data_IF_659403786116
#
_entry.id   IF_659403786116
#
_cell.length_a   1.000
_cell.length_b   1.000
_cell.length_c   1.000
_cell.angle_alpha   90.00
_cell.angle_beta   90.00
_cell.angle_gamma   90.00
#
_symmetry.space_group_name_H-M   'P 1'
#
loop_
_entity.id
_entity.type
_entity.pdbx_description
1 polymer ?
#
# COMPACT_ATOMS: atom_id res chain seq x y z
N UNK A 1 -21.47 -7.87 -1.27
CA UNK A 1 -21.47 -6.58 -0.14
C UNK A 1 -20.34 -5.93 0.48
N UNK A 2 -19.43 -5.48 -0.24
CA UNK A 2 -18.44 -5.14 0.16
C UNK A 2 -18.28 -4.52 1.74
N UNK A 3 -17.67 -4.93 2.60
CA UNK A 3 -17.32 -4.87 4.11
C UNK A 3 -16.82 -3.67 4.44
N UNK A 4 -17.26 -3.11 5.58
CA UNK A 4 -16.67 -1.93 6.01
C UNK A 4 -15.72 -2.15 6.29
N UNK A 5 -14.75 -2.90 6.41
CA UNK A 5 -13.83 -2.77 6.56
C UNK A 5 -12.65 -2.98 5.12
N UNK A 6 -13.42 -2.97 4.11
CA UNK A 6 -13.08 -2.80 2.48
C UNK A 6 -13.67 -1.63 2.12
N UNK A 7 -14.48 -0.91 2.57
CA UNK A 7 -14.77 0.51 2.43
C UNK A 7 -13.91 1.50 2.90
N UNK A 8 -13.46 1.23 4.32
CA UNK A 8 -12.48 2.38 5.24
C UNK A 8 -11.43 2.00 4.21
N UNK A 9 -10.82 0.84 3.90
CA UNK A 9 -9.17 0.70 3.59
C UNK A 9 -9.59 1.53 2.23
N UNK A 10 -10.39 1.06 1.18
CA UNK A 10 -10.51 2.28 -0.05
C UNK A 10 -10.58 3.71 0.02
N UNK A 11 -10.99 3.98 1.02
CA UNK A 11 -10.93 5.78 1.44
C UNK A 11 -9.72 6.31 1.80
N UNK A 12 -8.95 5.46 2.92
CA UNK A 12 -7.61 5.34 3.35
C UNK A 12 -6.64 5.79 2.09
N UNK A 13 -7.05 4.14 1.10
CA UNK A 13 -6.43 4.32 0.15
C UNK A 13 -6.32 5.87 -0.79
N UNK A 14 -7.26 6.44 -0.98
CA UNK A 14 -7.40 7.28 -1.69
C UNK A 14 -6.81 8.25 -0.88
N UNK A 15 -6.80 9.02 -0.01
CA UNK A 15 -6.46 9.99 1.09
C UNK A 15 -4.74 10.22 1.09
N UNK A 16 -3.86 8.89 0.45
CA UNK A 16 -2.52 9.58 0.80
C UNK A 16 -1.57 10.37 -0.61
N UNK A 17 -1.87 11.78 -0.31
CA UNK A 17 -1.49 13.05 -0.94
C UNK A 17 -0.11 13.05 -0.89
N UNK A 18 0.24 13.14 0.31
CA UNK A 18 1.66 13.87 0.86
C UNK A 18 3.21 13.13 0.54
N UNK A 19 4.07 13.62 -0.28
CA UNK A 19 4.98 12.35 -0.16
C UNK A 19 5.74 11.96 0.92
N UNK A 20 5.37 12.64 2.29
CA UNK A 20 6.23 12.17 3.66
C UNK A 20 4.99 10.89 3.86
N UNK A 21 3.73 11.17 3.59
CA UNK A 21 3.01 10.34 4.25
C UNK A 21 3.09 8.87 2.74
N UNK A 22 3.62 9.68 2.20
CA UNK A 22 3.56 8.20 0.90
C UNK A 22 4.81 6.75 1.44
N UNK A 23 6.26 7.49 2.13
CA UNK A 23 7.24 6.79 2.56
C UNK A 23 7.10 6.47 4.19
N UNK A 24 6.26 6.89 5.01
CA UNK A 24 5.80 6.83 6.15
C UNK A 24 4.48 5.47 5.95
N UNK A 25 3.84 5.28 5.07
CA UNK A 25 3.30 4.38 4.61
C UNK A 25 3.32 3.11 3.78
N UNK A 26 4.24 3.65 2.78
CA UNK A 26 5.38 2.45 2.26
C UNK A 26 6.01 1.48 3.29
N UNK A 27 6.64 1.92 4.33
CA UNK A 27 7.19 1.17 5.28
C UNK A 27 6.31 0.70 6.39
N UNK A 28 5.24 0.58 6.32
CA UNK A 28 4.39 0.06 7.21
C UNK A 28 3.84 -1.20 6.28
N UNK A 29 3.32 -1.11 4.75
CA UNK A 29 3.49 -1.74 4.15
C UNK A 29 4.56 -3.09 4.33
N UNK A 30 5.67 -2.79 3.75
CA UNK A 30 6.81 -3.70 4.10
C UNK A 30 6.97 -4.23 4.87
N UNK A 31 6.86 -3.53 6.50
CA UNK A 31 6.59 -4.31 7.75
C UNK A 31 5.69 -4.87 7.83
N UNK A 32 4.08 -4.92 7.30
CA UNK A 32 3.11 -6.23 7.50
C UNK A 32 2.95 -7.32 6.17
N UNK A 33 4.40 -7.09 5.37
CA UNK A 33 4.29 -8.02 4.35
C UNK A 33 4.66 -9.34 4.80
N UNK A 34 3.90 -10.47 3.97
CA UNK A 34 3.89 -11.86 4.01
C UNK A 34 4.99 -12.25 4.04
N UNK A 35 6.03 -11.56 2.99
CA UNK A 35 7.14 -12.22 2.39
C UNK A 35 8.05 -10.59 2.33
N UNK A 36 9.04 -10.68 2.63
CA UNK A 36 10.25 -9.25 2.64
C UNK A 36 11.40 -9.68 2.51
N UNK A 37 12.01 -10.16 0.98
CA UNK A 37 13.33 -10.58 0.94
C UNK A 37 14.30 -9.67 -0.38
N UNK A 38 15.67 -10.46 -0.77
CA UNK A 38 16.32 -9.02 -1.04
C UNK A 38 15.67 -8.85 -2.46
N UNK A 39 15.10 -9.89 -3.05
CA UNK A 39 14.97 -9.66 -4.52
C UNK A 39 12.97 -9.75 -5.01
N UNK A 40 12.51 -10.31 -3.48
CA UNK A 40 11.03 -9.88 -3.53
C UNK A 40 10.15 -9.62 -2.60
N UNK A 41 9.07 -9.20 -2.52
CA UNK A 41 8.11 -8.81 -2.23
C UNK A 41 6.76 -8.91 -2.42
N UNK A 42 6.17 -10.01 -0.99
CA UNK A 42 5.04 -10.73 -1.08
C UNK A 42 3.33 -9.62 -0.40
N UNK A 43 2.46 -9.41 -0.80
CA UNK A 43 1.53 -9.01 -0.31
C UNK A 43 0.23 -9.63 -0.33
N UNK A 44 -0.29 -10.11 0.56
CA UNK A 44 -1.89 -10.43 0.23
C UNK A 44 -2.49 -9.84 0.80
N UNK A 45 -3.96 -9.40 0.16
CA UNK A 45 -4.78 -7.92 0.22
C UNK A 45 -6.12 -8.50 -0.42
N UNK A 46 -7.50 -8.08 0.36
CA UNK A 46 -8.40 -8.73 -0.15
C UNK A 46 -9.02 -6.92 -0.84
N UNK A 47 -8.55 -6.22 -0.49
CA UNK A 47 -8.81 -4.73 -0.97
C UNK A 47 -7.79 -4.53 -2.11
N UNK A 48 -8.88 -4.40 -3.25
CA UNK A 48 -8.00 -4.10 -4.81
C UNK A 48 -8.07 -2.50 -4.52
N UNK A 49 -8.44 -1.70 -4.59
CA UNK A 49 -7.96 -0.38 -4.21
C UNK A 49 -6.32 -0.57 -3.30
N UNK A 50 -5.63 -0.96 -2.49
CA UNK A 50 -4.88 -1.16 -2.02
C UNK A 50 -3.94 -1.91 -3.26
N UNK A 51 -4.29 -2.82 -3.64
CA UNK A 51 -3.50 -3.61 -4.50
C UNK A 51 -2.91 -2.68 -5.89
N UNK A 52 -3.71 -1.90 -6.29
CA UNK A 52 -3.96 -1.03 -7.31
C UNK A 52 -2.33 0.26 -6.77
N UNK A 53 -2.33 0.56 -5.46
CA UNK A 53 -1.81 1.71 -4.64
C UNK A 53 -0.53 1.68 -4.80
N UNK A 54 -0.48 -0.17 -4.10
CA UNK A 54 0.90 -0.41 -4.10
C UNK A 54 2.26 -0.35 -4.86
N UNK A 55 2.05 -0.64 -6.18
CA UNK A 55 3.05 -0.21 -7.03
C UNK A 55 2.89 0.98 -7.54
N UNK A 56 1.89 1.82 -7.51
CA UNK A 56 2.42 3.13 -7.60
C UNK A 56 2.85 4.09 -6.50
N UNK A 57 2.78 3.63 -5.46
CA UNK A 57 3.58 3.89 -4.41
C UNK A 57 4.80 3.78 -4.56
N UNK A 58 5.39 2.50 -4.79
CA UNK A 58 6.98 2.03 -5.08
C UNK A 58 7.73 3.07 -6.33
N UNK A 59 7.18 3.12 -6.98
CA UNK A 59 7.19 4.02 -7.96
C UNK A 59 7.58 5.49 -7.70
N UNK A 60 6.43 6.25 -6.90
CA UNK A 60 6.57 7.48 -6.25
C UNK A 60 7.69 7.77 -5.25
N UNK A 61 7.92 6.62 -4.58
CA UNK A 61 9.15 7.04 -3.65
C UNK A 61 10.53 6.62 -4.21
N UNK A 62 10.36 5.83 -5.44
CA UNK A 62 11.97 4.93 -5.62
C UNK A 62 12.71 6.37 -6.73
N UNK A 63 11.11 7.32 -7.50
CA UNK A 63 11.34 8.34 -8.23
C UNK A 63 12.21 9.78 -7.77
N UNK A 64 13.42 9.74 -7.45
CA UNK A 64 14.49 10.45 -7.05
C UNK A 64 15.58 11.09 -7.33
#
# INVERSE_FOLDING_TARGET
MASFSNQVKTEICGSIRKPADRRAFLTGILLSARRFTGTEITLQTECEAFAELFPKLIQSVSSK
#
